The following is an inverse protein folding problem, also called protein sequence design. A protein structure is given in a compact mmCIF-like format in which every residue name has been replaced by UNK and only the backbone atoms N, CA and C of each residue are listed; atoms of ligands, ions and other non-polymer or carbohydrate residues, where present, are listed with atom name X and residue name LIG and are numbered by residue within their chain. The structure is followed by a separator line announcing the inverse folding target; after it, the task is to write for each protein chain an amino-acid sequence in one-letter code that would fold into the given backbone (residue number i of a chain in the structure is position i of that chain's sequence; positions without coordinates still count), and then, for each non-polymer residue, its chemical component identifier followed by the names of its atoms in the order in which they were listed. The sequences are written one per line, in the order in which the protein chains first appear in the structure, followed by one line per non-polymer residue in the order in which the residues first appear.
data_IF_717457074843
#
_entry.id   IF_717457074843
#
_cell.length_a   1.000
_cell.length_b   1.000
_cell.length_c   1.000
_cell.angle_alpha   90.00
_cell.angle_beta   90.00
_cell.angle_gamma   90.00
#
_symmetry.space_group_name_H-M   'P 1'
#
loop_
_entity.id
_entity.type
_entity.pdbx_description
1 polymer ?
#
# COMPACT_ATOMS: atom_id res chain seq x y z
N UNK A 1 11.17 14.09 -29.18
CA UNK A 1 12.09 13.64 -28.30
C UNK A 1 10.70 12.99 -27.56
N UNK A 2 10.12 11.87 -27.61
CA UNK A 2 9.19 10.92 -26.87
C UNK A 2 9.55 11.16 -25.05
N UNK A 3 8.43 12.30 -25.00
CA UNK A 3 8.09 11.99 -23.39
C UNK A 3 7.33 10.72 -22.94
N UNK A 4 8.65 9.98 -21.82
CA UNK A 4 8.54 9.12 -21.08
C UNK A 4 7.88 9.20 -19.98
N UNK A 5 6.65 8.71 -19.06
CA UNK A 5 6.29 8.85 -18.17
C UNK A 5 6.74 7.33 -17.12
N UNK A 6 7.19 8.08 -15.92
CA UNK A 6 8.83 7.04 -15.52
C UNK A 6 7.74 5.72 -14.41
N UNK A 7 6.33 6.15 -13.93
CA UNK A 7 5.98 4.76 -13.32
C UNK A 7 4.95 4.82 -12.86
N UNK A 8 4.82 3.26 -13.80
CA UNK A 8 3.54 2.48 -13.53
C UNK A 8 4.08 1.38 -12.52
N UNK A 9 2.96 0.84 -11.56
CA UNK A 9 3.21 -0.40 -10.63
C UNK A 9 3.44 -1.50 -11.84
N UNK A 10 4.60 -2.50 -11.21
CA UNK A 10 4.67 -3.58 -12.55
C UNK A 10 5.38 -3.97 -12.74
N UNK A 11 6.28 -2.45 -13.16
CA UNK A 11 7.43 -2.12 -14.12
C UNK A 11 7.44 -1.97 -15.44
N UNK A 12 5.88 -1.40 -15.77
CA UNK A 12 5.85 -0.64 -17.84
C UNK A 12 5.81 1.19 -17.48
N UNK A 13 6.17 1.45 -18.02
CA UNK A 13 6.34 2.84 -18.48
C UNK A 13 5.33 2.98 -19.37
N UNK A 14 5.40 4.50 -20.06
CA UNK A 14 4.04 4.92 -20.96
C UNK A 14 4.91 5.85 -22.01
N UNK A 15 4.86 6.10 -23.07
CA UNK A 15 5.09 6.66 -24.38
C UNK A 15 3.88 7.89 -25.00
N UNK A 16 4.10 8.52 -25.26
CA UNK A 16 2.55 9.92 -26.28
C UNK A 16 3.31 8.81 -27.40
N UNK A 17 2.16 8.80 -28.55
CA UNK A 17 2.12 8.29 -29.37
C UNK A 17 1.58 9.52 -30.47
N UNK A 18 0.71 10.18 -29.51
CA UNK A 18 0.41 11.56 -30.59
C UNK A 18 0.08 12.68 -29.54
N UNK A 19 1.61 13.37 -29.70
CA UNK A 19 1.54 14.83 -28.72
C UNK A 19 0.57 15.63 -28.72
N UNK A 20 -0.36 15.73 -29.93
CA UNK A 20 -1.04 16.97 -30.33
C UNK A 20 -2.44 16.08 -29.47
N UNK A 21 -3.11 15.05 -29.87
CA UNK A 21 -4.23 14.39 -29.01
C UNK A 21 -3.83 14.10 -27.23
N UNK A 22 -2.58 14.07 -27.00
CA UNK A 22 -2.55 14.11 -25.84
C UNK A 22 -2.84 15.51 -24.99
N UNK A 23 -2.30 16.75 -25.86
CA UNK A 23 -2.37 18.06 -25.39
C UNK A 23 -3.62 18.38 -25.28
N UNK A 24 -4.48 18.17 -26.17
CA UNK A 24 -5.91 18.46 -26.37
C UNK A 24 -6.51 17.06 -24.99
N UNK A 25 -6.31 16.71 -25.03
CA UNK A 25 -6.77 15.57 -23.96
C UNK A 25 -7.03 16.32 -22.19
N UNK A 26 -5.94 16.87 -22.36
CA UNK A 26 -5.66 17.83 -20.82
C UNK A 26 -5.76 19.37 -21.09
N UNK A 27 -6.20 19.59 -21.57
CA UNK A 27 -6.80 21.29 -22.63
C UNK A 27 -8.46 21.19 -21.73
N UNK A 28 -8.60 22.32 -20.90
CA UNK A 28 -9.69 22.70 -20.25
C UNK A 28 -10.04 21.59 -18.95
N UNK A 29 -9.35 20.75 -18.97
CA UNK A 29 -9.84 20.02 -17.19
C UNK A 29 -8.78 21.02 -16.16
N UNK A 30 -9.73 21.21 -15.32
CA UNK A 30 -9.53 21.56 -14.03
C UNK A 30 -8.07 19.95 -13.43
N UNK A 31 -7.67 21.16 -12.59
CA UNK A 31 -6.20 20.14 -11.62
C UNK A 31 -7.42 19.62 -10.66
N UNK A 32 -6.35 18.52 -9.84
CA UNK A 32 -7.35 17.31 -9.28
C UNK A 32 -6.88 17.21 -8.08
N UNK A 33 -5.99 18.02 -7.37
CA UNK A 33 -5.21 18.22 -5.77
C UNK A 33 -5.26 19.92 -6.19
N UNK A 34 -5.18 20.29 -4.40
CA UNK A 34 -5.27 22.11 -4.19
C UNK A 34 -3.84 22.77 -4.77
N UNK A 35 -2.96 21.93 -4.43
CA UNK A 35 -1.56 21.99 -4.96
C UNK A 35 -1.65 22.37 -6.70
N UNK A 36 -1.90 21.45 -7.26
CA UNK A 36 -2.04 21.88 -8.84
C UNK A 36 -3.24 23.05 -9.18
N UNK A 37 -4.47 22.87 -8.67
CA UNK A 37 -5.45 24.07 -8.63
C UNK A 37 -4.73 25.52 -8.12
N UNK A 38 -4.08 25.43 -7.03
CA UNK A 38 -3.02 26.92 -6.75
C UNK A 38 -2.24 27.19 -7.59
N UNK A 39 -1.59 26.42 -8.21
CA UNK A 39 -0.26 26.44 -9.45
C UNK A 39 -1.28 26.73 -10.46
N UNK A 40 -1.73 26.17 -10.68
CA UNK A 40 -2.49 26.80 -12.51
C UNK A 40 -3.76 27.99 -11.91
N UNK A 41 -3.93 28.68 -10.73
CA UNK A 41 -4.04 30.28 -10.33
C UNK A 41 -3.51 30.97 -10.71
N UNK A 42 -1.80 30.54 -10.61
CA UNK A 42 -0.76 31.44 -10.91
C UNK A 42 -0.50 31.50 -12.57
N UNK A 43 -0.76 30.35 -12.99
CA UNK A 43 -0.21 30.56 -14.65
C UNK A 43 -1.39 29.81 -15.29
N UNK A 44 -2.78 30.65 -15.72
CA UNK A 44 -3.75 29.96 -16.08
C UNK A 44 -3.59 28.98 -17.74
N UNK A 45 -2.29 29.65 -17.91
CA UNK A 45 -2.15 28.80 -19.50
C UNK A 45 -1.76 27.39 -19.32
N UNK A 46 -1.03 26.93 -18.14
CA UNK A 46 -0.56 25.51 -17.71
C UNK A 46 -1.67 24.61 -17.87
N UNK A 47 -1.31 23.58 -18.47
CA UNK A 47 -2.71 22.45 -18.48
C UNK A 47 -2.31 21.63 -17.02
N UNK A 48 -3.33 21.14 -16.34
CA UNK A 48 -3.20 19.64 -15.53
C UNK A 48 -2.05 18.82 -15.96
N UNK A 49 -2.06 18.85 -17.18
CA UNK A 49 -0.58 17.65 -17.35
C UNK A 49 1.39 18.52 -16.43
N UNK A 50 0.96 19.52 -17.02
CA UNK A 50 2.17 20.20 -16.39
C UNK A 50 2.16 20.51 -14.79
N UNK A 51 1.15 21.13 -14.68
CA UNK A 51 1.34 20.85 -13.01
C UNK A 51 1.63 19.51 -12.25
N UNK A 52 0.87 18.51 -12.52
CA UNK A 52 1.13 17.08 -12.17
C UNK A 52 2.01 17.16 -12.30
N UNK A 53 3.49 17.60 -13.30
CA UNK A 53 4.47 16.87 -13.42
C UNK A 53 5.51 17.83 -12.25
N UNK A 54 5.39 18.74 -11.94
CA UNK A 54 5.85 19.61 -10.88
C UNK A 54 5.46 19.56 -9.49
N UNK A 55 4.56 19.30 -9.38
CA UNK A 55 3.95 18.86 -8.00
C UNK A 55 4.10 17.12 -7.36
N UNK A 56 5.00 16.69 -8.43
CA UNK A 56 5.77 15.28 -8.52
C UNK A 56 4.54 14.18 -8.47
N UNK A 57 3.32 14.68 -8.65
CA UNK A 57 2.29 13.53 -8.80
C UNK A 57 1.88 12.52 -9.72
N UNK A 58 1.66 11.49 -9.68
CA UNK A 58 1.04 10.26 -10.31
C UNK A 58 -0.47 10.60 -11.12
N UNK A 59 -0.65 10.18 -12.58
CA UNK A 59 -1.74 10.25 -12.88
C UNK A 59 -2.72 9.12 -12.39
N UNK A 60 -3.94 9.74 -11.98
CA UNK A 60 -4.92 8.71 -12.10
C UNK A 60 -5.09 7.51 -12.77
N UNK A 61 -5.09 6.23 -12.04
CA UNK A 61 -5.39 4.99 -12.87
C UNK A 61 -6.25 5.04 -14.24
N UNK A 62 -7.75 5.87 -14.28
CA UNK A 62 -8.62 6.04 -14.89
C UNK A 62 -8.24 6.99 -16.08
N UNK A 63 -7.47 7.60 -15.91
CA UNK A 63 -7.06 8.54 -17.18
C UNK A 63 -6.10 8.03 -17.82
N UNK A 64 -4.94 7.05 -17.35
CA UNK A 64 -4.00 6.32 -18.18
C UNK A 64 -5.12 5.58 -18.77
N UNK A 65 -6.17 4.56 -18.75
CA UNK A 65 -6.56 3.66 -19.18
C UNK A 65 -7.32 4.37 -20.27
N UNK A 66 -8.04 5.64 -20.53
CA UNK A 66 -8.42 6.60 -21.42
C UNK A 66 -7.90 6.71 -22.82
N UNK A 67 -6.36 7.01 -21.99
CA UNK A 67 -5.49 7.66 -23.20
C UNK A 67 -4.57 6.40 -23.67
N UNK A 68 -4.84 5.29 -23.21
CA UNK A 68 -4.53 3.95 -23.68
C UNK A 68 -5.58 3.24 -24.72
N UNK A 69 -7.03 3.51 -24.28
CA UNK A 69 -8.01 3.21 -25.54
C UNK A 69 -8.11 4.14 -26.24
N UNK A 70 -7.40 5.42 -26.04
CA UNK A 70 -7.62 5.95 -27.24
C UNK A 70 -6.53 6.12 -28.32
N UNK A 71 -5.25 5.16 -28.04
CA UNK A 71 -4.24 5.01 -28.47
C UNK A 71 -3.17 6.17 -28.51
N UNK A 72 -3.71 7.34 -27.47
CA UNK A 72 -2.39 8.90 -27.48
C UNK A 72 -1.42 8.27 -26.86
N UNK A 73 -1.58 7.32 -26.04
CA UNK A 73 -0.29 6.63 -25.58
C UNK A 73 0.06 5.42 -25.27
N UNK A 74 1.29 4.85 -25.90
CA UNK A 74 1.55 3.14 -25.35
C UNK A 74 2.17 2.43 -24.02
N UNK A 75 2.14 1.79 -23.16
CA UNK A 75 2.60 1.06 -22.80
C UNK A 75 3.67 0.26 -22.83
N UNK A 76 4.75 0.34 -22.11
CA UNK A 76 6.10 -0.71 -22.72
C UNK A 76 6.47 -1.38 -21.18
N UNK A 77 7.69 -2.27 -21.69
CA UNK A 77 8.14 -2.53 -20.41
C UNK A 77 9.16 -1.82 -20.04
N UNK A 78 9.78 -1.32 -18.83
CA UNK A 78 11.05 -0.84 -18.90
C UNK A 78 12.23 -2.05 -18.91
N UNK A 79 13.00 -1.40 -19.49
CA UNK A 79 14.32 -2.45 -19.13
C UNK A 79 15.07 -2.17 -17.71
N UNK A 80 15.51 -3.30 -17.24
CA UNK A 80 16.05 -4.11 -16.48
C UNK A 80 15.07 -3.68 -15.13
N UNK A 81 13.91 -3.84 -15.58
CA UNK A 81 13.17 -4.27 -14.13
C UNK A 81 13.03 -5.29 -13.39
N UNK A 82 13.74 -5.27 -12.24
CA UNK A 82 13.42 -6.74 -11.65
C UNK A 82 12.01 -6.93 -11.40
N UNK A 83 10.99 -7.56 -11.53
CA UNK A 83 9.36 -7.87 -10.81
C UNK A 83 10.34 -8.32 -8.84
N UNK A 84 10.30 -7.28 -7.88
CA UNK A 84 10.26 -7.27 -6.60
C UNK A 84 9.80 -8.59 -6.01
N UNK A 85 10.55 -9.84 -5.93
CA UNK A 85 9.63 -10.96 -4.92
C UNK A 85 8.52 -10.74 -4.24
N UNK A 86 6.92 -11.12 -4.64
CA UNK A 86 5.94 -10.67 -3.39
C UNK A 86 6.52 -10.96 -2.36
N UNK A 87 6.93 -10.84 -1.14
CA UNK A 87 7.13 -10.88 0.29
C UNK A 87 5.33 -11.56 0.30
N UNK A 88 5.50 -12.72 1.01
CA UNK A 88 4.62 -13.67 1.07
C UNK A 88 3.68 -12.87 2.03
N UNK A 89 2.22 -13.01 1.24
CA UNK A 89 0.85 -12.22 1.97
C UNK A 89 1.28 -12.92 3.56
N UNK A 90 1.61 -12.10 4.67
CA UNK A 90 0.68 -12.33 6.14
C UNK A 90 -0.16 -13.29 6.23
N UNK A 91 -0.50 -14.50 6.39
CA UNK A 91 -1.19 -15.43 7.29
C UNK A 91 -2.34 -15.03 8.47
N UNK A 92 -3.01 -15.55 8.69
CA UNK A 92 -3.40 -15.49 10.15
C UNK A 92 -2.74 -16.10 11.21
N UNK A 93 -2.14 -17.06 10.96
CA UNK A 93 -0.94 -17.62 11.95
C UNK A 93 -0.17 -16.73 12.12
N UNK A 94 0.80 -15.99 11.51
CA UNK A 94 1.76 -14.96 11.18
C UNK A 94 1.19 -13.05 11.99
N UNK A 95 -0.03 -13.20 11.90
CA UNK A 95 -0.61 -11.92 12.88
C UNK A 95 -0.90 -12.55 14.16
N UNK A 96 -1.79 -14.02 14.37
CA UNK A 96 -1.24 -14.03 15.49
C UNK A 96 0.13 -13.81 16.65
N UNK A 97 1.03 -14.76 15.64
CA UNK A 97 2.27 -14.37 16.22
C UNK A 97 2.72 -12.73 16.55
N UNK A 98 2.58 -12.01 15.85
CA UNK A 98 3.02 -10.45 16.04
C UNK A 98 2.27 -9.62 16.94
N UNK A 99 0.96 -10.37 17.08
CA UNK A 99 -0.11 -9.92 17.76
C UNK A 99 0.44 -10.38 19.72
N UNK A 100 0.69 -11.60 19.25
CA UNK A 100 1.43 -12.48 20.85
C UNK A 100 3.07 -11.73 21.41
N UNK A 101 3.58 -11.63 20.46
CA UNK A 101 4.55 -10.64 20.23
C UNK A 101 4.92 -9.36 21.05
N UNK A 102 3.62 -8.82 20.48
CA UNK A 102 3.47 -7.20 21.22
C UNK A 102 2.69 -7.24 22.52
N UNK A 103 1.85 -8.54 22.83
CA UNK A 103 1.22 -8.52 24.23
C UNK A 103 2.37 -8.69 25.10
N UNK A 104 3.01 -9.57 24.71
CA UNK A 104 4.35 -10.14 25.54
C UNK A 104 5.81 -9.49 26.43
N UNK A 105 5.43 -7.85 25.78
CA UNK A 105 6.19 -6.87 26.53
C UNK A 105 5.17 -6.15 27.43
N UNK A 106 4.62 -7.01 28.46
CA UNK A 106 3.98 -6.00 29.56
C UNK A 106 3.01 -5.67 29.25
N UNK A 107 2.29 -5.75 28.35
CA UNK A 107 0.81 -5.63 28.03
C UNK A 107 1.09 -4.62 27.21
N UNK A 108 -0.38 -4.98 26.11
CA UNK A 108 -0.50 -3.61 24.92
C UNK A 108 -1.53 -3.37 24.83
N UNK A 109 -2.18 -2.30 24.53
CA UNK A 109 -3.46 -1.61 24.09
C UNK A 109 -3.86 -2.18 22.69
N UNK A 110 -4.80 -1.85 22.37
CA UNK A 110 -5.52 -2.26 21.25
C UNK A 110 -5.17 -1.77 20.15
N UNK A 111 -5.14 0.17 20.22
CA UNK A 111 -4.50 1.22 19.36
C UNK A 111 -3.57 0.26 19.04
N UNK A 112 -2.60 0.24 20.31
CA UNK A 112 -1.30 -0.13 20.10
C UNK A 112 -0.98 -1.10 18.84
N UNK A 113 -1.33 -2.12 19.14
CA UNK A 113 -1.78 -3.20 18.14
C UNK A 113 -2.33 -3.28 16.89
N UNK A 114 -3.35 -1.93 16.79
CA UNK A 114 -4.08 -1.54 15.22
C UNK A 114 -2.78 -1.35 14.06
N UNK A 115 -1.54 0.31 15.35
CA UNK A 115 -1.14 0.68 14.28
C UNK A 115 0.49 -0.08 14.53
N UNK A 116 0.80 -1.03 15.12
CA UNK A 116 1.99 -1.59 14.92
C UNK A 116 2.04 -2.97 14.21
N UNK A 117 1.46 -4.03 14.35
CA UNK A 117 1.02 -4.65 13.15
C UNK A 117 0.02 -3.98 12.43
N UNK A 118 -0.61 -3.39 11.60
CA UNK A 118 -0.77 -2.83 10.60
C UNK A 118 -1.98 -3.10 10.00
N UNK A 119 -2.90 -3.16 11.22
CA UNK A 119 -4.19 -3.82 10.85
C UNK A 119 -5.39 -2.61 11.27
N UNK A 120 -6.79 -2.86 10.56
CA UNK A 120 -7.45 -2.39 10.87
C UNK A 120 -8.83 -2.40 11.86
N UNK A 121 -8.86 -1.55 12.49
CA UNK A 121 -9.65 -1.98 14.00
C UNK A 121 -10.70 -3.01 13.95
N UNK A 122 -11.29 -3.13 12.74
CA UNK A 122 -12.32 -4.53 12.04
C UNK A 122 -11.90 -5.55 12.30
N UNK A 123 -10.56 -5.66 11.97
CA UNK A 123 -9.99 -6.40 11.34
C UNK A 123 -9.23 -7.19 12.89
N UNK A 124 -8.91 -5.90 13.48
CA UNK A 124 -8.02 -6.56 14.76
C UNK A 124 -8.99 -7.16 15.78
N UNK A 125 -9.90 -7.09 15.82
CA UNK A 125 -11.13 -7.10 16.89
C UNK A 125 -11.48 -9.19 16.85
N UNK A 126 -11.72 -9.50 15.59
CA UNK A 126 -11.32 -10.70 15.02
C UNK A 126 -10.26 -11.78 15.65
N UNK A 127 -8.98 -10.86 15.61
CA UNK A 127 -7.98 -11.16 15.69
C UNK A 127 -8.21 -11.99 17.56
N UNK A 128 -8.15 -10.49 18.23
CA UNK A 128 -7.92 -10.56 19.31
C UNK A 128 -9.26 -11.36 19.85
N UNK A 129 -10.59 -11.56 19.83
CA UNK A 129 -11.43 -12.15 19.53
C UNK A 129 -10.69 -14.10 19.71
N UNK A 130 -10.33 -14.46 18.51
CA UNK A 130 -9.85 -15.54 18.48
C UNK A 130 -8.45 -16.22 19.01
N UNK A 131 -8.02 -15.07 19.47
CA UNK A 131 -6.75 -15.27 20.43
C UNK A 131 -6.89 -15.70 21.90
N UNK A 132 -8.25 -15.02 22.36
CA UNK A 132 -8.86 -14.96 23.45
C UNK A 132 -9.64 -16.35 23.64
N UNK A 133 -10.35 -16.34 23.04
CA UNK A 133 -11.08 -17.71 22.57
C UNK A 133 -10.33 -19.17 22.84
N UNK A 134 -9.44 -19.02 21.91
CA UNK A 134 -8.64 -20.23 22.27
C UNK A 134 -6.97 -20.03 23.31
N UNK A 135 -7.73 -19.09 24.48
CA UNK A 135 -6.66 -18.82 25.25
C UNK A 135 -4.87 -18.94 25.08
N UNK A 136 -4.63 -17.60 24.24
CA UNK A 136 -3.50 -17.60 23.63
C UNK A 136 -3.18 -16.28 24.35
N UNK A 137 -4.09 -15.20 24.65
CA UNK A 137 -4.08 -13.83 25.44
C UNK A 137 -5.23 -13.86 26.42
N UNK A 138 -4.83 -12.93 27.09
CA UNK A 138 -5.73 -12.39 28.27
C UNK A 138 -5.85 -11.04 28.56
N UNK A 139 -6.81 -10.70 29.05
CA UNK A 139 -6.75 -9.36 29.42
C UNK A 139 -6.52 -8.66 31.17
N UNK A 140 -5.38 -7.88 31.26
CA UNK A 140 -5.00 -7.63 32.77
C UNK A 140 -5.00 -6.16 32.66
N UNK A 141 -6.05 -5.77 33.64
CA UNK A 141 -5.62 -4.23 33.88
C UNK A 141 -5.82 -3.34 32.76
N UNK A 142 -7.09 -3.82 31.50
CA UNK A 142 -7.49 -3.10 30.35
C UNK A 142 -6.15 -3.46 29.33
N UNK A 143 -5.03 -4.37 29.62
CA UNK A 143 -4.27 -4.58 28.40
C UNK A 143 -4.76 -6.01 28.17
N UNK A 144 -3.83 -6.17 26.64
CA UNK A 144 -3.75 -7.37 26.46
C UNK A 144 -2.29 -8.12 26.76
N UNK A 145 -2.56 -9.19 27.72
CA UNK A 145 -1.31 -10.00 27.67
C UNK A 145 -0.86 -11.18 27.19
N UNK A 146 0.04 -11.74 26.71
CA UNK A 146 0.25 -13.61 25.99
C UNK A 146 -0.26 -13.97 27.10
N UNK A 147 -0.55 -15.60 27.11
CA UNK A 147 -0.70 -16.36 28.17
C UNK A 147 0.51 -17.12 28.15
N UNK A 148 0.37 -18.21 28.86
CA UNK A 148 1.74 -19.11 29.00
C UNK A 148 1.34 -20.11 27.77
N UNK A 149 0.20 -20.58 27.70
CA UNK A 149 0.01 -20.91 26.20
C UNK A 149 0.39 -20.17 24.65
N UNK A 150 0.05 -18.57 24.54
CA UNK A 150 0.14 -17.75 23.93
C UNK A 150 1.95 -17.95 23.64
N UNK A 151 3.11 -17.93 24.88
CA UNK A 151 3.87 -18.24 24.53
C UNK A 151 4.59 -19.37 24.03
N UNK A 152 3.74 -20.39 24.33
CA UNK A 152 4.09 -22.12 23.93
C UNK A 152 3.72 -21.86 22.52
N UNK A 153 2.76 -21.11 21.86
CA UNK A 153 2.38 -20.72 20.48
C UNK A 153 3.73 -20.12 19.27
N UNK A 154 4.28 -18.87 20.68
CA UNK A 154 5.04 -18.28 19.43
C UNK A 154 6.67 -19.44 19.38
N UNK A 155 6.49 -20.04 20.55
CA UNK A 155 8.02 -21.07 20.53
C UNK A 155 7.87 -21.73 19.08
N UNK A 156 6.22 -22.94 19.07
CA UNK A 156 6.49 -23.61 17.68
C UNK A 156 6.64 -22.71 16.61
N UNK A 157 5.70 -21.66 16.67
CA UNK A 157 5.79 -20.64 15.60
C UNK A 157 7.31 -20.13 14.78
N UNK A 158 8.32 -20.18 15.88
CA UNK A 158 9.92 -19.56 15.27
C UNK A 158 10.28 -21.14 15.00
N UNK A 159 9.93 -22.02 15.69
CA UNK A 159 10.24 -23.79 14.91
C UNK A 159 9.85 -23.81 13.74
N UNK A 160 8.66 -22.82 12.63
CA UNK A 160 8.40 -23.27 11.90
C UNK A 160 8.66 -21.88 10.52
N UNK A 161 9.22 -21.22 11.01
CA UNK A 161 9.52 -19.73 10.62
C UNK A 161 10.77 -19.99 10.10
N UNK A 162 11.44 -21.13 11.52
CA UNK A 162 13.36 -21.51 11.06
C UNK A 162 13.30 -22.32 9.62
N UNK A 163 12.05 -23.66 9.88
CA UNK A 163 11.60 -24.43 8.49
C UNK A 163 11.41 -23.61 7.62
N UNK A 164 11.14 -22.36 6.95
CA UNK A 164 10.40 -21.90 5.81
C UNK A 164 9.35 -21.98 5.42
N UNK A 165 8.37 -22.49 6.57
CA UNK A 165 7.33 -22.92 6.36
C UNK A 165 5.95 -21.62 6.80
N UNK A 166 6.59 -21.24 7.57
CA UNK A 166 5.30 -19.55 8.15
C UNK A 166 5.47 -18.90 6.67
N UNK A 167 5.22 -17.38 7.01
CA UNK A 167 4.58 -16.91 5.53
C UNK A 167 5.23 -15.42 5.53
#
# INVERSE_FOLDING_TARGET
MEKIYHKSYGGYSYEIMDEKAYDRFWWGRKPSSKEAFESWLKDPNMTQHQLMIESGKNYPLRTIRKLLKAGIIRRFKREGYVKVERKKRRGEIDIFAEILYLANEGGVGKTTIVYQANLNFKIVERYLSNLLERDLIEIIDELYETTDRGITFLEHYEEIEKLGIAS
#
